data_IF_563223463207
#
_entry.id   IF_563223463207
#
_cell.length_a   1.000
_cell.length_b   1.000
_cell.length_c   1.000
_cell.angle_alpha   90.00
_cell.angle_beta   90.00
_cell.angle_gamma   90.00
#
_symmetry.space_group_name_H-M   'P 1'
#
loop_
_entity.id
_entity.type
_entity.pdbx_description
1 polymer ?
#
# COMPACT_ATOMS: atom_id res chain seq x y z
N UNK A 1 25.40 3.09 -3.35
CA UNK A 1 24.35 1.88 -3.71
C UNK A 1 23.52 1.56 -3.64
N UNK A 2 22.04 1.43 -4.16
CA UNK A 2 21.13 0.94 -3.49
C UNK A 2 20.61 -0.25 -3.13
N UNK A 3 20.70 0.12 -1.60
CA UNK A 3 21.09 -1.68 -0.58
C UNK A 3 19.33 -2.31 -0.92
N UNK A 4 19.75 -3.64 -1.03
CA UNK A 4 18.78 -4.33 -0.95
C UNK A 4 18.27 -4.85 0.36
N UNK A 5 17.01 -4.85 0.58
CA UNK A 5 17.03 -5.00 1.99
C UNK A 5 15.43 -5.84 1.85
N UNK A 6 15.53 -6.75 2.90
CA UNK A 6 13.85 -7.83 2.84
C UNK A 6 13.33 -6.48 3.05
N UNK A 7 11.67 -7.03 2.83
CA UNK A 7 10.69 -5.88 3.48
C UNK A 7 10.33 -5.87 4.92
N UNK A 8 10.19 -7.38 5.54
CA UNK A 8 10.14 -7.57 6.88
C UNK A 8 11.30 -6.33 7.67
N UNK A 9 12.49 -7.00 7.84
CA UNK A 9 13.22 -5.90 8.06
C UNK A 9 13.28 -4.57 8.16
N UNK A 10 13.22 -4.20 6.67
CA UNK A 10 12.48 -2.53 6.63
C UNK A 10 11.15 -2.07 7.18
N UNK A 11 10.34 -2.68 6.90
CA UNK A 11 9.49 -2.64 8.57
C UNK A 11 9.26 -2.64 10.12
N UNK A 12 10.35 -3.11 10.16
CA UNK A 12 10.41 -3.61 11.55
C UNK A 12 11.67 -2.12 12.14
N UNK A 13 12.29 -1.54 11.42
CA UNK A 13 13.24 -0.83 11.67
C UNK A 13 12.41 0.71 11.69
N UNK A 14 11.37 0.43 10.60
CA UNK A 14 10.54 1.82 10.67
C UNK A 14 9.23 1.28 12.03
N UNK A 15 9.35 0.24 12.96
CA UNK A 15 8.57 0.10 13.81
C UNK A 15 6.87 0.07 13.57
N UNK A 16 6.90 -0.33 12.30
CA UNK A 16 6.00 -0.53 11.84
C UNK A 16 4.72 -2.14 12.39
N UNK A 17 3.65 -1.62 13.78
CA UNK A 17 3.04 -2.87 14.36
C UNK A 17 2.52 -4.10 13.14
N UNK A 18 2.79 -5.08 13.74
CA UNK A 18 2.45 -6.26 12.60
C UNK A 18 0.96 -6.28 12.04
N UNK A 19 -0.20 -5.88 12.75
CA UNK A 19 -1.74 -5.33 12.63
C UNK A 19 -1.51 -4.46 11.30
N UNK A 20 -0.47 -3.76 11.12
CA UNK A 20 -0.34 -2.56 9.81
C UNK A 20 0.17 -3.55 8.94
N UNK A 21 1.05 -3.94 9.09
CA UNK A 21 1.87 -4.79 7.93
C UNK A 21 0.86 -5.37 6.50
N UNK A 22 0.31 -5.97 7.53
CA UNK A 22 -0.57 -6.50 6.22
C UNK A 22 -1.49 -5.81 5.49
N UNK A 23 -1.91 -4.64 5.95
CA UNK A 23 -2.63 -4.01 5.19
C UNK A 23 -1.79 -2.49 4.62
N UNK A 24 -0.31 -2.58 4.72
CA UNK A 24 0.12 -1.72 3.64
C UNK A 24 0.76 -1.97 2.44
N UNK A 25 -0.49 -1.38 1.35
CA UNK A 25 -0.16 -1.69 0.22
C UNK A 25 0.85 -1.00 -0.60
N UNK A 26 1.65 -2.91 -1.41
CA UNK A 26 2.62 -2.43 -2.09
C UNK A 26 2.16 -1.98 -3.42
N UNK A 27 3.12 -0.91 -3.88
CA UNK A 27 3.28 -0.88 -5.65
C UNK A 27 4.49 -1.57 -6.07
N UNK A 28 4.27 -2.85 -6.93
CA UNK A 28 5.47 -3.41 -8.12
C UNK A 28 5.74 -2.89 -9.44
N UNK A 29 6.68 -3.17 -9.69
CA UNK A 29 6.91 -3.07 -11.26
C UNK A 29 7.99 -3.63 -11.76
N UNK A 30 7.91 -5.23 -12.31
CA UNK A 30 8.83 -6.11 -12.94
C UNK A 30 9.39 -6.78 -11.49
N UNK A 31 8.57 -7.02 -10.78
CA UNK A 31 9.05 -7.95 -9.72
C UNK A 31 9.27 -7.12 -8.25
N UNK A 32 10.12 -6.04 -8.69
CA UNK A 32 10.82 -4.98 -7.84
C UNK A 32 9.26 -4.28 -6.91
N UNK A 33 9.29 -3.72 -5.52
CA UNK A 33 8.53 -2.81 -4.59
C UNK A 33 9.61 -1.57 -5.02
N UNK A 34 8.44 -0.77 -5.66
CA UNK A 34 8.80 0.73 -5.83
C UNK A 34 8.21 1.65 -4.91
N UNK A 35 7.06 1.19 -4.41
CA UNK A 35 6.78 2.23 -3.33
C UNK A 35 5.57 1.35 -2.35
N UNK A 36 6.09 1.91 -1.14
CA UNK A 36 5.37 1.57 0.25
C UNK A 36 4.46 2.12 0.14
N UNK A 37 3.21 2.33 0.25
CA UNK A 37 2.38 3.56 0.36
C UNK A 37 2.23 3.65 1.90
N UNK A 38 2.10 5.61 1.74
CA UNK A 38 2.17 6.26 3.46
C UNK A 38 3.77 5.93 3.91
N UNK A 39 4.61 5.08 3.27
CA UNK A 39 5.72 4.34 4.01
C UNK A 39 6.79 4.72 3.28
N UNK A 40 7.47 5.34 2.27
CA UNK A 40 8.78 5.07 1.61
C UNK A 40 8.46 4.61 0.34
N UNK A 41 9.17 5.52 -0.56
CA UNK A 41 9.38 5.44 -2.15
C UNK A 41 11.20 4.11 -2.06
N UNK A 42 11.20 3.07 -2.86
CA UNK A 42 12.29 3.03 -3.02
C UNK A 42 13.51 3.35 -4.07
N UNK A 43 14.80 3.52 -3.21
CA UNK A 43 15.84 4.58 -3.88
C UNK A 43 16.14 4.38 -5.01
N UNK A 44 16.01 3.25 -5.71
CA UNK A 44 15.95 2.63 -7.25
C UNK A 44 15.02 3.70 -8.53
N UNK A 45 13.77 3.96 -7.45
CA UNK A 45 12.79 4.69 -7.99
C UNK A 45 12.72 6.23 -8.53
N UNK A 46 13.54 6.37 -7.42
CA UNK A 46 13.36 7.80 -6.88
C UNK A 46 14.13 8.67 -8.08
N UNK A 47 12.88 9.76 -8.57
CA UNK A 47 13.31 10.37 -10.09
C UNK A 47 14.09 11.60 -9.41
N UNK A 48 15.13 11.55 -9.88
CA UNK A 48 16.15 12.67 -9.29
C UNK A 48 16.15 13.94 -10.38
N UNK A 49 15.64 13.72 -11.08
CA UNK A 49 15.88 14.93 -12.45
C UNK A 49 15.67 14.57 -14.04
N UNK A 50 14.52 14.82 -14.58
CA UNK A 50 14.07 14.02 -15.70
C UNK A 50 13.89 12.63 -15.75
N UNK A 51 12.13 12.54 -15.91
CA UNK A 51 11.80 10.71 -15.88
C UNK A 51 10.16 10.74 -15.76
N UNK A 52 9.57 9.85 -16.34
CA UNK A 52 8.55 9.62 -16.33
C UNK A 52 7.53 9.69 -14.67
N UNK A 53 6.57 10.60 -14.07
CA UNK A 53 6.30 10.18 -13.04
C UNK A 53 4.98 9.80 -13.52
N UNK A 54 4.76 8.68 -12.05
CA UNK A 54 3.85 8.23 -11.85
C UNK A 54 3.27 8.38 -10.93
N UNK A 55 1.49 8.93 -10.97
CA UNK A 55 0.15 9.30 -9.54
C UNK A 55 0.27 7.97 -8.70
N UNK A 56 -0.35 7.71 -8.26
CA UNK A 56 -0.78 6.02 -7.64
C UNK A 56 -1.67 6.63 -5.83
N UNK A 57 -3.05 6.83 -6.24
CA UNK A 57 -3.97 7.08 -5.42
C UNK A 57 -4.90 5.57 -4.86
N UNK A 58 -5.20 5.50 -3.44
CA UNK A 58 -5.49 4.42 -2.88
C UNK A 58 -6.74 4.57 -2.06
N UNK A 59 -7.59 4.25 -2.27
CA UNK A 59 -9.16 4.75 -2.03
C UNK A 59 -9.90 2.92 -1.31
N UNK A 60 -9.48 3.26 0.54
CA UNK A 60 -10.76 2.39 0.97
C UNK A 60 -12.11 2.46 0.61
N UNK A 61 -12.45 1.39 -0.39
CA UNK A 61 -13.91 0.90 -0.61
C UNK A 61 -13.99 1.12 0.81
N UNK A 62 -14.82 1.51 1.58
CA UNK A 62 -15.53 0.68 2.73
C UNK A 62 -16.77 0.27 2.22
N UNK A 63 -17.21 -1.18 2.44
CA UNK A 63 -18.42 -2.24 2.11
C UNK A 63 -19.32 -1.45 3.20
N UNK A 64 -19.61 -0.97 3.83
CA UNK A 64 -20.60 -0.82 4.95
C UNK A 64 -22.20 -0.46 4.14
N UNK A 65 -22.18 -0.70 3.22
CA UNK A 65 -23.66 -0.07 2.48
C UNK A 65 -24.77 -1.68 2.34
N UNK A 66 -23.69 -2.63 2.10
CA UNK A 66 -24.68 -3.78 1.31
C UNK A 66 -25.28 -4.68 2.53
N UNK A 67 -25.03 -4.61 3.89
CA UNK A 67 -25.64 -5.22 4.87
C UNK A 67 -27.05 -4.65 5.36
N UNK A 68 -27.10 -3.52 5.47
CA UNK A 68 -28.60 -2.42 5.42
C UNK A 68 -29.52 -2.66 5.00
N UNK A 69 -29.61 -3.51 3.79
CA UNK A 69 -30.48 -3.82 2.34
C UNK A 69 -31.18 -5.21 2.33
N UNK A 70 -30.33 -6.12 3.30
CA UNK A 70 -30.88 -7.58 3.46
C UNK A 70 -31.28 -7.17 4.54
N UNK A 71 -31.64 -6.62 5.94
CA UNK A 71 -32.22 -6.60 6.93
C UNK A 71 -33.34 -6.04 6.61
N UNK A 72 -33.54 -5.21 5.50
CA UNK A 72 -35.00 -4.44 4.99
C UNK A 72 -35.94 -5.52 4.20
N UNK A 73 -35.68 -6.11 3.72
CA UNK A 73 -36.36 -7.59 3.12
C UNK A 73 -36.95 -8.24 3.73
N UNK A 74 -36.41 -8.82 5.45
CA UNK A 74 -36.35 -9.60 6.15
C UNK A 74 -38.43 -8.77 7.22
N UNK A 75 -38.89 -7.44 6.78
CA UNK A 75 -39.55 -7.27 7.60
C UNK A 75 -41.07 -6.67 6.78
N UNK A 76 -40.88 -7.70 5.08
CA UNK A 76 -42.13 -7.64 4.58
C UNK A 76 -42.90 -9.18 3.94
#
# INVERSE_FOLDING_TARGET
MPKEKKLKDFLIDRKIPSEFRDRIPLVLWGGKIVLLAGVEISEAFKVSEGGEVYEVAIEEKNQKGVQREADRQADR
#
